data_IF_761847971267
#
_entry.id   IF_761847971267
#
_cell.length_a   1.000
_cell.length_b   1.000
_cell.length_c   1.000
_cell.angle_alpha   90.00
_cell.angle_beta   90.00
_cell.angle_gamma   90.00
#
_symmetry.space_group_name_H-M   'P 1'
#
loop_
_entity.id
_entity.type
_entity.pdbx_description
1 polymer ?
#
# COMPACT_ATOMS: atom_id res chain seq x y z
N UNK A 1 9.89 -25.16 31.69
CA UNK A 1 10.04 -24.80 29.85
C UNK A 1 11.14 -24.96 29.26
N UNK A 2 12.58 -24.90 29.93
CA UNK A 2 13.71 -25.01 29.18
C UNK A 2 14.45 -26.27 29.18
N UNK A 3 13.69 -26.86 30.40
CA UNK A 3 14.71 -28.60 30.99
C UNK A 3 13.16 -29.41 29.39
N UNK A 4 12.22 -29.18 29.46
CA UNK A 4 11.45 -29.96 29.35
C UNK A 4 11.05 -30.03 27.59
N UNK A 5 11.80 -28.67 27.06
CA UNK A 5 11.48 -28.49 25.50
C UNK A 5 9.78 -28.22 25.30
N UNK A 6 8.76 -28.34 25.57
CA UNK A 6 7.36 -27.60 26.10
C UNK A 6 7.18 -26.27 26.43
N UNK A 7 5.87 -25.53 25.65
CA UNK A 7 5.67 -24.33 26.17
C UNK A 7 5.03 -25.01 27.64
N UNK A 8 5.04 -23.63 28.25
CA UNK A 8 4.66 -23.88 29.63
C UNK A 8 3.67 -22.75 29.55
N UNK A 9 2.72 -22.31 30.44
CA UNK A 9 2.09 -21.50 31.50
C UNK A 9 2.16 -21.37 32.91
N UNK A 10 2.32 -19.84 33.39
CA UNK A 10 2.58 -20.06 34.33
C UNK A 10 1.70 -18.98 35.43
N UNK A 11 0.91 -19.45 36.26
CA UNK A 11 -0.22 -18.26 36.49
C UNK A 11 0.16 -18.04 38.11
N UNK A 12 0.25 -16.65 38.22
CA UNK A 12 0.60 -16.14 39.41
C UNK A 12 -0.24 -15.31 39.86
N UNK A 13 -1.19 -15.77 41.60
CA UNK A 13 -2.75 -15.18 41.65
C UNK A 13 -2.00 -13.91 42.46
N UNK A 14 -1.16 -14.42 43.71
CA UNK A 14 -0.23 -12.85 44.04
C UNK A 14 0.20 -11.62 43.42
N UNK A 15 0.75 -12.06 42.04
CA UNK A 15 0.95 -10.84 41.53
C UNK A 15 0.38 -10.71 40.17
N UNK A 16 -0.66 -11.24 40.05
CA UNK A 16 -1.63 -10.77 38.33
C UNK A 16 -1.48 -10.86 37.47
N UNK A 17 -0.58 -12.63 37.25
CA UNK A 17 0.20 -12.13 35.97
C UNK A 17 0.13 -13.96 35.69
N UNK A 18 -0.05 -13.63 34.36
CA UNK A 18 0.08 -14.58 33.44
C UNK A 18 1.60 -14.72 32.10
N UNK A 19 2.42 -15.74 32.66
CA UNK A 19 3.54 -16.11 31.72
C UNK A 19 3.13 -17.30 30.83
N UNK A 20 3.58 -17.36 29.45
CA UNK A 20 3.95 -18.00 28.74
C UNK A 20 5.42 -18.40 28.48
N UNK A 21 6.18 -19.52 28.62
CA UNK A 21 7.13 -19.91 28.27
C UNK A 21 7.69 -20.42 27.20
N UNK A 22 8.04 -20.22 26.17
CA UNK A 22 7.80 -21.00 24.90
C UNK A 22 9.05 -20.91 24.18
N UNK A 23 9.98 -21.85 23.36
CA UNK A 23 11.65 -21.74 22.38
C UNK A 23 11.98 -20.75 23.33
N UNK A 24 12.34 -21.10 24.35
CA UNK A 24 13.42 -20.36 25.48
C UNK A 24 13.06 -19.14 25.63
N UNK A 25 12.17 -18.33 24.81
CA UNK A 25 11.87 -17.15 25.95
C UNK A 25 10.21 -16.70 27.02
N UNK A 26 10.26 -16.07 27.44
CA UNK A 26 9.04 -15.67 28.54
C UNK A 26 7.94 -14.41 27.99
N UNK A 27 7.09 -14.53 27.58
CA UNK A 27 5.95 -13.45 27.06
C UNK A 27 5.34 -13.80 28.51
N UNK A 28 5.41 -12.25 29.12
CA UNK A 28 4.19 -11.70 29.94
C UNK A 28 2.69 -11.43 29.28
N UNK A 29 1.73 -12.26 29.47
CA UNK A 29 0.20 -11.94 29.15
C UNK A 29 0.36 -10.39 29.49
N UNK A 30 -0.43 -9.44 28.55
CA UNK A 30 -1.01 -8.44 29.24
C UNK A 30 -2.44 -8.01 30.36
N UNK A 31 -2.54 -6.95 30.97
CA UNK A 31 -4.29 -7.17 31.26
C UNK A 31 -4.73 -6.62 30.02
N UNK A 32 -6.15 -7.65 29.90
CA UNK A 32 -6.85 -7.27 28.88
C UNK A 32 -7.72 -6.01 28.42
N UNK A 33 -8.10 -5.21 29.65
CA UNK A 33 -8.90 -3.79 29.58
C UNK A 33 -7.30 -3.51 28.75
N UNK A 34 -6.36 -3.30 29.25
CA UNK A 34 -5.14 -2.08 29.02
C UNK A 34 -4.32 -2.17 27.44
N UNK A 35 -4.93 -4.06 27.06
CA UNK A 35 -4.66 -4.33 25.83
C UNK A 35 -5.50 -3.94 24.60
N UNK A 36 -6.77 -3.51 25.20
CA UNK A 36 -7.72 -3.37 24.30
C UNK A 36 -8.06 -1.44 24.09
N UNK A 37 -7.78 -1.19 25.32
CA UNK A 37 -7.05 0.13 25.33
C UNK A 37 -6.07 0.49 24.17
N UNK A 38 -4.86 -0.09 24.21
CA UNK A 38 -3.84 0.09 23.33
C UNK A 38 -4.10 -0.76 22.11
N UNK A 39 -4.71 -0.96 21.79
CA UNK A 39 -5.56 -1.46 20.51
C UNK A 39 -6.59 -0.96 19.43
N UNK A 40 -6.92 -0.40 20.42
CA UNK A 40 -8.38 1.11 19.83
C UNK A 40 -7.16 2.29 19.81
N UNK A 41 -6.18 2.44 20.48
CA UNK A 41 -5.44 3.64 19.83
C UNK A 41 -4.98 3.41 19.02
N UNK A 42 -3.93 2.04 18.72
CA UNK A 42 -3.62 1.69 17.50
C UNK A 42 -4.14 1.88 16.17
N UNK A 43 -5.38 1.53 16.55
CA UNK A 43 -6.44 1.52 15.03
C UNK A 43 -6.94 3.09 14.39
N UNK A 44 -7.20 4.03 15.66
CA UNK A 44 -7.32 5.49 15.52
C UNK A 44 -6.09 5.76 14.89
N UNK A 45 -4.85 5.13 15.19
CA UNK A 45 -3.49 6.26 14.79
C UNK A 45 -3.68 5.06 13.16
N UNK A 46 -3.73 4.13 12.79
CA UNK A 46 -3.85 3.16 11.48
C UNK A 46 -4.59 3.83 10.54
N UNK A 47 -6.10 4.24 11.11
CA UNK A 47 -7.08 5.33 10.33
C UNK A 47 -6.49 6.34 9.94
N UNK A 48 -5.37 7.32 10.71
CA UNK A 48 -4.65 8.66 10.29
C UNK A 48 -3.95 7.88 9.17
N UNK A 49 -3.33 7.09 9.49
CA UNK A 49 -2.11 6.76 8.76
C UNK A 49 -2.64 6.18 6.81
N UNK A 50 -3.82 5.10 6.77
CA UNK A 50 -4.55 5.09 5.95
C UNK A 50 -5.04 6.65 5.36
N UNK A 51 -5.46 7.19 5.80
CA UNK A 51 -6.18 8.20 5.16
C UNK A 51 -4.81 9.28 4.29
N UNK A 52 -3.53 9.29 5.30
CA UNK A 52 -2.71 9.65 4.81
C UNK A 52 -1.82 9.49 3.39
N UNK A 53 -1.80 7.43 3.30
CA UNK A 53 -2.01 7.17 2.13
C UNK A 53 -2.65 7.20 0.93
N UNK A 54 -4.09 7.84 1.32
CA UNK A 54 -4.97 8.21 0.24
C UNK A 54 -5.00 9.36 -0.17
N UNK A 55 -4.64 10.15 0.70
CA UNK A 55 -4.32 11.73 0.28
C UNK A 55 -2.75 12.10 -0.86
N UNK A 56 -1.89 11.04 -0.41
CA UNK A 56 -0.67 11.04 -1.17
C UNK A 56 -1.20 10.29 -2.47
N UNK A 57 -2.07 9.34 -2.74
CA UNK A 57 -2.57 8.75 -4.24
C UNK A 57 -2.73 9.60 -5.14
N UNK A 58 -3.77 10.34 -3.67
CA UNK A 58 -4.57 11.38 -4.65
C UNK A 58 -3.45 12.63 -5.01
N UNK A 59 -2.57 12.88 -4.24
CA UNK A 59 -1.42 13.95 -4.87
C UNK A 59 -0.71 13.33 -6.44
N UNK A 60 -0.39 11.81 -5.87
CA UNK A 60 0.22 10.91 -7.13
C UNK A 60 -0.39 11.01 -8.48
N UNK A 61 -1.84 11.25 -8.36
CA UNK A 61 -2.95 11.01 -9.30
C UNK A 61 -2.83 12.33 -9.93
N UNK A 62 -2.60 13.66 -9.54
CA UNK A 62 -3.04 14.55 -9.81
C UNK A 62 -1.28 14.62 -10.38
N UNK A 63 0.06 14.56 -9.87
CA UNK A 63 1.36 14.66 -10.59
C UNK A 63 1.09 13.70 -11.74
N UNK A 64 0.55 12.58 -11.99
CA UNK A 64 0.22 11.57 -13.01
C UNK A 64 -0.54 12.57 -14.41
N UNK A 65 -1.29 12.93 -13.55
CA UNK A 65 -2.35 14.43 -14.85
C UNK A 65 -1.38 15.28 -15.43
N UNK A 66 -0.40 15.83 -14.53
CA UNK A 66 0.00 16.85 -14.89
C UNK A 66 1.49 16.10 -15.87
N UNK A 67 2.02 15.04 -16.05
CA UNK A 67 2.86 14.40 -16.38
C UNK A 67 4.33 14.97 -16.16
N UNK A 68 4.18 14.95 -14.32
CA UNK A 68 5.52 15.93 -13.42
C UNK A 68 5.80 14.73 -12.47
N UNK A 69 5.51 13.49 -12.47
CA UNK A 69 5.48 12.40 -11.54
C UNK A 69 7.68 12.59 -11.05
N UNK A 70 7.63 12.71 -9.88
CA UNK A 70 9.45 12.41 -9.58
C UNK A 70 9.26 10.78 -8.48
N UNK A 71 10.49 10.45 -7.96
CA UNK A 71 10.76 9.66 -7.53
C UNK A 71 10.33 9.49 -5.98
N UNK A 72 10.34 11.61 -5.50
CA UNK A 72 9.57 11.48 -4.51
C UNK A 72 8.31 11.21 -3.73
N UNK A 73 7.54 11.31 -5.13
CA UNK A 73 6.09 11.38 -4.92
C UNK A 73 5.57 9.72 -4.55
N UNK A 74 6.71 8.87 -5.34
CA UNK A 74 6.19 7.35 -4.94
C UNK A 74 6.58 6.95 -3.97
N UNK A 75 7.94 7.05 -3.50
CA UNK A 75 8.93 7.12 -2.20
C UNK A 75 7.92 7.30 -1.09
N UNK A 76 7.33 8.53 -1.53
CA UNK A 76 6.31 9.08 0.01
C UNK A 76 5.10 8.24 0.09
N UNK A 77 4.05 7.34 -0.80
CA UNK A 77 3.35 6.80 -1.33
C UNK A 77 3.71 5.13 -0.77
N UNK A 78 4.82 4.72 -0.77
CA UNK A 78 5.71 3.56 -0.36
C UNK A 78 6.31 3.77 1.01
N UNK A 79 6.47 4.25 1.46
CA UNK A 79 6.79 5.00 3.40
C UNK A 79 5.86 4.81 3.69
N UNK A 80 4.40 5.18 3.50
CA UNK A 80 3.86 5.71 4.24
C UNK A 80 2.50 4.36 4.12
N UNK A 81 2.64 3.51 3.20
CA UNK A 81 2.43 1.98 3.04
C UNK A 81 3.05 1.55 4.41
N UNK A 82 3.75 1.00 3.82
CA UNK A 82 5.27 0.66 5.09
C UNK A 82 4.51 0.90 6.21
N UNK A 83 4.50 1.95 7.09
CA UNK A 83 3.86 2.75 8.16
C UNK A 83 2.73 2.08 8.07
N UNK A 84 1.50 1.55 7.43
CA UNK A 84 0.01 0.93 8.03
C UNK A 84 0.59 -0.04 8.02
N UNK A 85 1.54 -1.14 7.52
CA UNK A 85 1.72 -2.07 7.84
C UNK A 85 2.22 -2.51 8.91
N UNK A 86 3.08 -1.82 9.17
CA UNK A 86 3.49 -1.79 10.34
C UNK A 86 2.72 -1.75 11.53
N UNK A 87 2.51 -0.81 11.53
CA UNK A 87 0.60 -0.54 12.89
C UNK A 87 -0.50 -1.69 12.32
N UNK A 88 -0.77 -2.35 11.32
CA UNK A 88 -1.60 -3.30 11.61
C UNK A 88 -0.98 -4.86 11.90
N UNK A 89 0.07 -4.98 11.59
CA UNK A 89 1.48 -5.99 12.12
C UNK A 89 1.01 -5.92 13.96
N UNK A 90 0.99 -4.86 14.63
CA UNK A 90 1.21 -4.23 15.48
C UNK A 90 0.02 -5.17 16.18
N UNK A 91 -1.19 -4.45 15.76
CA UNK A 91 -2.78 -4.23 16.02
C UNK A 91 -2.78 -6.25 15.67
N UNK A 92 -2.66 -6.98 14.77
CA UNK A 92 -2.79 -8.09 14.89
C UNK A 92 -1.81 -8.54 15.92
N UNK A 93 -0.93 -9.00 16.35
CA UNK A 93 0.05 -9.37 17.75
C UNK A 93 -1.12 -8.96 19.24
N UNK A 94 -1.42 -7.78 18.94
CA UNK A 94 -2.40 -7.69 20.17
C UNK A 94 -3.90 -8.68 20.00
N UNK A 95 -4.16 -8.20 18.87
CA UNK A 95 -5.69 -9.56 18.20
C UNK A 95 -5.43 -10.59 18.96
N UNK A 96 -4.15 -11.39 18.62
CA UNK A 96 -3.85 -12.82 19.03
C UNK A 96 -3.63 -13.15 20.12
N UNK A 97 -3.27 -12.19 21.65
CA UNK A 97 -3.16 -11.86 22.40
C UNK A 97 -4.38 -12.19 23.19
N UNK A 98 -5.10 -11.46 22.64
CA UNK A 98 -6.72 -10.92 23.03
C UNK A 98 -7.73 -12.27 23.03
N UNK A 99 -7.38 -13.20 21.95
CA UNK A 99 -8.58 -13.99 21.50
C UNK A 99 -9.95 -14.08 21.29
N UNK A 100 -10.25 -14.41 22.10
CA UNK A 100 -12.43 -14.41 21.45
C UNK A 100 -12.50 -13.02 21.88
N UNK A 101 -11.99 -12.42 22.64
CA UNK A 101 -12.25 -10.63 23.06
C UNK A 101 -11.70 -9.92 21.77
N UNK A 102 -11.11 -10.17 21.10
CA UNK A 102 -10.66 -9.09 19.57
C UNK A 102 -11.55 -9.15 18.54
N UNK A 103 -12.81 -10.12 18.12
CA UNK A 103 -13.64 -10.17 17.35
C UNK A 103 -13.75 -8.24 16.37
N UNK A 104 -14.30 -8.04 17.31
CA UNK A 104 -14.50 -6.15 16.85
C UNK A 104 -13.65 -5.62 16.47
N UNK A 105 -11.94 -5.48 16.88
CA UNK A 105 -10.53 -5.08 16.83
C UNK A 105 -10.26 -5.82 15.15
N UNK A 106 -10.68 -6.93 15.10
CA UNK A 106 -10.48 -7.84 14.30
C UNK A 106 -10.99 -7.48 12.82
N UNK A 107 -12.52 -7.34 12.73
CA UNK A 107 -13.61 -6.43 11.97
C UNK A 107 -13.21 -5.24 11.19
N UNK A 108 -12.43 -4.20 11.97
CA UNK A 108 -12.10 -2.60 12.10
C UNK A 108 -10.73 -2.82 10.90
N UNK A 109 -9.69 -3.54 11.65
CA UNK A 109 -8.30 -4.15 11.15
C UNK A 109 -8.77 -4.54 9.50
N UNK A 110 -9.83 -5.50 9.45
CA UNK A 110 -9.69 -6.08 8.23
C UNK A 110 -10.49 -4.56 7.22
N UNK A 111 -11.18 -3.99 7.41
CA UNK A 111 -11.84 -2.83 6.94
C UNK A 111 -11.08 -1.55 6.56
N UNK A 112 -10.32 -1.24 7.38
CA UNK A 112 -9.21 -0.61 7.03
C UNK A 112 -7.96 -0.74 6.07
N UNK A 113 -7.87 -1.84 6.18
CA UNK A 113 -6.33 -2.20 5.85
C UNK A 113 -6.61 -2.77 4.10
N UNK A 114 -7.99 -3.97 3.61
CA UNK A 114 -8.83 -4.14 2.51
C UNK A 114 -8.83 -3.30 1.58
N UNK A 115 -8.61 -1.78 1.56
CA UNK A 115 -8.92 -0.72 1.04
C UNK A 115 -7.72 -0.24 0.52
N UNK A 116 -6.68 -0.49 1.10
CA UNK A 116 -5.06 -0.06 0.92
C UNK A 116 -3.94 -0.76 0.18
N UNK A 117 -4.40 -2.23 -0.46
CA UNK A 117 -3.43 -3.16 -0.63
C UNK A 117 -3.52 -3.54 -1.82
N UNK A 118 -4.72 -3.50 -2.23
CA UNK A 118 -5.08 -3.26 -4.05
C UNK A 118 -4.52 -2.27 -4.73
N UNK A 119 -4.12 -1.10 -4.40
CA UNK A 119 -3.76 0.20 -4.80
C UNK A 119 -2.74 0.57 -4.56
N UNK A 120 -1.69 -0.23 -3.85
CA UNK A 120 -0.24 -0.16 -3.85
C UNK A 120 0.28 -1.24 -4.88
N UNK A 121 -0.36 -2.27 -5.13
CA UNK A 121 0.27 -3.48 -6.14
C UNK A 121 0.02 -2.96 -7.36
N UNK A 122 -0.72 -1.91 -7.98
CA UNK A 122 -0.93 -0.72 -9.05
C UNK A 122 0.30 0.54 -8.95
N UNK A 123 0.60 0.99 -7.78
CA UNK A 123 2.01 1.98 -7.79
C UNK A 123 3.09 1.36 -7.96
N UNK A 124 3.56 -0.16 -7.47
CA UNK A 124 4.34 -0.74 -8.19
C UNK A 124 4.44 -1.46 -9.48
N UNK A 125 3.47 -1.82 -10.11
CA UNK A 125 3.78 -1.55 -11.34
C UNK A 125 3.42 -0.80 -12.39
N UNK A 126 3.30 0.46 -11.79
CA UNK A 126 3.22 1.50 -12.90
C UNK A 126 4.54 2.20 -12.83
N UNK A 127 4.95 1.94 -11.44
CA UNK A 127 6.84 2.90 -11.41
C UNK A 127 7.96 1.67 -11.37
N UNK A 128 7.81 0.39 -11.22
CA UNK A 128 8.78 -0.34 -10.96
C UNK A 128 8.94 -1.24 -11.93
N UNK A 129 10.36 -1.53 -12.09
CA UNK A 129 11.00 -2.33 -13.17
C UNK A 129 10.19 -3.56 -13.44
N UNK A 130 9.66 -4.18 -14.44
CA UNK A 130 9.05 -5.34 -14.41
C UNK A 130 9.41 -6.93 -14.38
N UNK A 131 10.65 -6.72 -13.48
CA UNK A 131 11.34 -7.99 -12.84
C UNK A 131 11.52 -7.89 -11.55
N UNK A 132 10.64 -6.20 -10.94
CA UNK A 132 9.98 -6.66 -9.29
C UNK A 132 8.48 -7.21 -9.55
N UNK A 133 8.20 -7.77 -8.21
CA UNK A 133 6.98 -8.17 -7.98
C UNK A 133 6.73 -6.94 -6.47
N UNK A 134 5.32 -7.00 -6.21
CA UNK A 134 5.12 -6.74 -5.16
C UNK A 134 5.80 -7.21 -3.49
N UNK A 135 5.48 -8.22 -3.62
CA UNK A 135 5.83 -9.47 -2.60
C UNK A 135 7.01 -8.61 -2.45
N UNK A 136 8.09 -9.07 -3.59
CA UNK A 136 9.69 -8.77 -2.57
C UNK A 136 10.15 -6.93 -2.63
N UNK A 137 9.26 -6.05 -3.47
CA UNK A 137 9.12 -4.59 -2.59
C UNK A 137 8.76 -4.82 -1.46
N UNK A 138 7.91 -5.17 -1.21
CA UNK A 138 7.22 -4.77 0.44
C UNK A 138 7.93 -5.63 1.55
N UNK A 139 8.48 -6.72 1.13
CA UNK A 139 9.73 -7.27 2.45
C UNK A 139 11.19 -6.73 2.05
N UNK A 140 11.38 -6.41 1.10
CA UNK A 140 12.96 -5.11 1.29
C UNK A 140 12.04 -3.55 2.33
N UNK A 141 11.06 -3.45 1.86
CA UNK A 141 10.72 -2.02 2.99
C UNK A 141 10.58 -2.38 4.35
N UNK A 142 9.99 -3.48 4.37
CA UNK A 142 9.89 -4.15 5.74
C UNK A 142 11.33 -4.44 6.22
N UNK A 143 12.51 -4.42 5.69
CA UNK A 143 13.82 -4.66 6.43
C UNK A 143 14.21 -2.87 7.54
N UNK A 144 13.82 -2.04 6.58
CA UNK A 144 14.24 -0.72 7.25
C UNK A 144 13.81 -0.46 8.31
N UNK A 145 14.71 -0.23 9.19
CA UNK A 145 14.21 0.52 10.72
C UNK A 145 13.49 1.79 10.13
N UNK A 146 13.13 1.84 11.66
CA UNK A 146 12.01 3.34 11.86
C UNK A 146 12.78 4.65 11.43
N UNK A 147 13.91 4.16 11.72
CA UNK A 147 14.86 6.01 11.37
C UNK A 147 15.05 5.40 9.68
N UNK A 148 15.06 4.82 9.65
CA UNK A 148 15.67 4.33 7.95
C UNK A 148 14.62 5.02 7.03
N UNK A 149 12.91 4.57 7.55
CA UNK A 149 11.81 4.47 7.44
C UNK A 149 11.49 5.64 6.45
N UNK A 150 11.99 6.84 7.86
CA UNK A 150 12.00 8.51 8.01
C UNK A 150 12.65 8.99 6.51
N UNK A 151 14.05 8.30 6.04
CA UNK A 151 14.32 9.13 5.01
C UNK A 151 13.71 8.26 3.74
N UNK A 152 13.31 9.30 3.20
CA UNK A 152 12.57 9.17 1.49
C UNK A 152 14.05 8.50 1.08
N UNK A 153 14.74 8.60 0.64
CA UNK A 153 16.18 8.23 0.27
C UNK A 153 16.51 6.37 0.11
N UNK A 154 16.33 6.90 1.62
CA UNK A 154 16.10 4.76 1.77
C UNK A 154 14.86 4.14 1.68
N UNK A 155 13.97 4.76 1.55
CA UNK A 155 12.69 4.38 0.61
C UNK A 155 12.92 4.24 -0.46
N UNK A 156 13.37 5.47 -1.18
CA UNK A 156 13.49 5.29 -2.41
C UNK A 156 14.66 4.47 -3.38
N UNK A 157 15.84 3.63 -2.59
CA UNK A 157 16.68 3.11 -2.83
C UNK A 157 16.17 1.48 -2.91
N UNK A 158 15.05 1.43 -2.41
CA UNK A 158 14.50 -0.10 -1.92
C UNK A 158 12.90 -0.23 -3.34
N UNK A 159 13.20 1.20 -4.22
CA UNK A 159 12.19 1.09 -5.38
C UNK A 159 12.54 0.41 -6.69
N UNK A 160 14.52 0.80 -6.30
CA UNK A 160 15.44 0.09 -7.84
C UNK A 160 14.77 0.62 -9.27
N UNK A 161 14.28 1.62 -9.08
CA UNK A 161 13.58 2.47 -10.40
C UNK A 161 14.36 2.43 -11.50
N UNK A 162 16.04 2.00 -11.16
CA UNK A 162 17.14 2.34 -11.91
C UNK A 162 17.33 3.63 -12.25
N UNK A 163 17.51 4.82 -11.35
CA UNK A 163 17.81 6.27 -11.31
C UNK A 163 18.65 6.22 -10.13
N UNK A 164 19.46 7.26 -9.81
CA UNK A 164 20.13 7.54 -8.40
C UNK A 164 18.79 7.60 -7.40
N UNK A 165 19.57 7.15 -6.62
CA UNK A 165 18.25 7.34 -5.26
C UNK A 165 18.06 8.29 -4.75
N UNK A 166 19.40 9.00 -4.84
CA UNK A 166 19.41 10.26 -3.59
C UNK A 166 18.65 11.63 -4.62
N UNK A 167 18.70 10.96 -5.93
CA UNK A 167 17.90 12.15 -6.52
C UNK A 167 16.38 12.01 -6.63
N UNK A 168 15.72 12.71 -5.40
CA UNK A 168 14.41 12.27 -5.32
C UNK A 168 13.52 12.94 -6.34
N UNK A 169 13.99 14.12 -6.85
CA UNK A 169 13.27 14.69 -7.79
C UNK A 169 13.64 14.33 -9.69
N UNK A 170 14.18 13.48 -9.61
CA UNK A 170 13.93 12.03 -10.88
C UNK A 170 12.61 12.01 -11.67
N UNK A 171 12.23 12.36 -12.23
CA UNK A 171 11.15 12.22 -13.51
C UNK A 171 11.24 10.82 -13.38
N UNK A 172 9.84 10.44 -13.15
CA UNK A 172 9.21 9.02 -13.51
C UNK A 172 7.82 8.78 -14.52
N UNK A 173 7.79 8.13 -15.45
CA UNK A 173 6.58 8.29 -16.34
C UNK A 173 5.68 6.62 -15.61
N UNK A 174 4.98 6.78 -15.09
CA UNK A 174 3.77 6.20 -15.09
C UNK A 174 3.22 5.00 -16.32
N UNK A 175 3.05 3.91 -16.05
CA UNK A 175 2.69 2.98 -17.41
C UNK A 175 0.80 3.52 -17.26
N UNK A 176 0.24 3.63 -16.59
CA UNK A 176 -1.09 4.33 -16.97
C UNK A 176 -1.87 2.87 -16.40
N UNK A 177 -1.50 2.07 -15.71
CA UNK A 177 -1.80 0.75 -15.13
C UNK A 177 -3.33 1.12 -14.73
N UNK A 178 -2.60 2.00 -13.00
CA UNK A 178 -3.36 2.78 -11.93
C UNK A 178 -4.56 3.03 -11.79
N UNK A 179 -4.69 4.10 -13.45
CA UNK A 179 -5.75 5.03 -14.25
C UNK A 179 -6.67 4.57 -14.78
N UNK A 180 -6.17 3.50 -15.57
CA UNK A 180 -7.00 1.74 -16.57
C UNK A 180 -7.60 1.49 -15.35
N UNK A 181 -7.26 0.98 -14.03
CA UNK A 181 -8.04 0.21 -13.19
C UNK A 181 -9.55 0.85 -12.81
N UNK A 182 -9.76 2.45 -12.77
CA UNK A 182 -10.67 3.11 -12.75
C UNK A 182 -11.55 2.73 -13.76
N UNK A 183 -11.34 2.66 -14.96
CA UNK A 183 -12.19 2.51 -16.23
C UNK A 183 -13.49 1.06 -15.73
N UNK A 184 -14.83 1.15 -15.53
CA UNK A 184 -15.66 -0.04 -15.01
C UNK A 184 -15.51 -0.67 -16.15
N UNK A 185 -15.57 -2.05 -15.98
CA UNK A 185 -15.30 -3.79 -16.17
C UNK A 185 -14.08 -3.46 -17.15
N UNK A 186 -13.17 -3.21 -16.76
CA UNK A 186 -11.97 -2.81 -17.58
C UNK A 186 -11.26 -4.52 -17.05
N UNK A 187 -11.35 -5.61 -17.81
CA UNK A 187 -10.41 -6.85 -17.70
C UNK A 187 -9.19 -6.23 -17.23
N UNK A 188 -8.57 -7.27 -16.38
CA UNK A 188 -6.93 -6.63 -15.83
C UNK A 188 -6.30 -6.89 -16.82
N UNK A 189 -6.10 -8.36 -17.74
CA UNK A 189 -5.49 -8.53 -18.82
C UNK A 189 -5.35 -7.46 -20.31
N UNK A 190 -6.47 -6.60 -20.13
CA UNK A 190 -6.80 -5.88 -20.81
C UNK A 190 -6.04 -4.28 -20.26
N UNK A 191 -6.37 -4.18 -19.44
CA UNK A 191 -5.85 -2.82 -18.47
C UNK A 191 -4.01 -2.90 -18.95
N UNK A 192 -3.32 -3.87 -18.62
CA UNK A 192 -1.87 -4.83 -18.58
C UNK A 192 -1.38 -4.37 -20.34
N UNK A 193 -2.21 -4.98 -21.55
CA UNK A 193 -2.29 -4.78 -22.81
C UNK A 193 -2.18 -3.38 -22.97
N UNK A 194 -3.07 -2.52 -22.52
CA UNK A 194 -3.35 -1.43 -23.36
C UNK A 194 -1.89 -0.83 -22.53
N UNK A 195 -1.54 -0.43 -21.24
CA UNK A 195 -0.47 0.10 -21.11
C UNK A 195 0.29 -0.39 -21.78
N UNK A 196 1.13 -1.63 -21.65
CA UNK A 196 2.03 -2.11 -22.31
C UNK A 196 2.36 -1.56 -23.66
N UNK A 197 1.22 -1.71 -24.77
CA UNK A 197 0.93 -1.14 -25.78
C UNK A 197 1.90 0.22 -26.46
N UNK A 198 1.53 1.02 -25.22
CA UNK A 198 1.43 2.76 -25.60
C UNK A 198 2.93 3.05 -24.27
N UNK A 199 3.23 2.12 -23.57
CA UNK A 199 4.18 2.40 -22.74
C UNK A 199 4.70 3.43 -21.42
N UNK A 200 3.80 4.74 -21.95
CA UNK A 200 3.25 5.62 -20.78
C UNK A 200 1.69 5.50 -21.01
N UNK A 201 1.81 7.31 -19.63
CA UNK A 201 0.32 7.56 -19.57
C UNK A 201 0.01 8.73 -20.00
N UNK A 202 1.01 9.57 -20.39
CA UNK A 202 1.19 10.73 -21.62
C UNK A 202 0.77 10.61 -22.85
N UNK A 203 1.08 9.21 -23.81
CA UNK A 203 0.76 8.43 -25.03
C UNK A 203 -0.88 8.11 -24.68
N UNK A 204 -0.60 7.43 -23.51
CA UNK A 204 -2.07 6.67 -23.60
C UNK A 204 -3.27 7.89 -23.03
N UNK A 205 -3.38 8.63 -22.63
CA UNK A 205 -4.08 9.96 -22.36
C UNK A 205 -4.14 11.31 -23.67
N UNK A 206 -3.64 10.51 -24.73
CA UNK A 206 -2.87 11.38 -25.73
C UNK A 206 -3.77 10.54 -27.01
N UNK A 207 -4.32 8.72 -26.70
CA UNK A 207 -4.52 7.90 -27.41
C UNK A 207 -6.24 8.69 -28.20
N UNK A 208 -5.73 7.89 -29.57
CA UNK A 208 -7.65 8.71 -30.13
C UNK A 208 -8.35 6.61 -29.97
N UNK A 209 -9.58 6.97 -30.25
CA UNK A 209 -10.59 6.04 -29.92
C UNK A 209 -10.20 4.66 -31.00
N UNK A 210 -9.89 4.88 -32.58
CA UNK A 210 -9.44 4.48 -33.53
C UNK A 210 -7.92 3.69 -32.77
N UNK A 211 -6.86 4.26 -32.25
CA UNK A 211 -5.54 3.98 -31.88
C UNK A 211 -5.92 2.43 -30.57
N UNK A 212 -6.65 3.32 -29.70
CA UNK A 212 -7.47 1.85 -28.84
C UNK A 212 -8.01 0.81 -29.25
N UNK A 213 -8.67 1.28 -30.05
CA UNK A 213 -9.58 0.12 -30.88
C UNK A 213 -8.97 -1.12 -31.18
N UNK A 214 -7.46 -0.29 -31.81
CA UNK A 214 -6.16 -1.58 -33.04
C UNK A 214 -6.23 -2.55 -31.64
N UNK A 215 -6.34 -2.31 -30.56
CA UNK A 215 -5.76 -3.60 -28.99
C UNK A 215 -6.62 -4.59 -29.20
N UNK A 216 -6.18 -5.68 -28.99
CA UNK A 216 -6.75 -7.19 -29.05
C UNK A 216 -7.44 -7.39 -27.98
N UNK A 217 -8.84 -7.25 -27.88
CA UNK A 217 -9.45 -7.29 -26.91
C UNK A 217 -10.30 -6.14 -26.45
N UNK A 218 -10.11 -4.70 -27.21
CA UNK A 218 -10.47 -3.22 -26.71
C UNK A 218 -11.28 -3.11 -28.30
N UNK A 219 -13.15 -3.47 -27.50
CA UNK A 219 -13.47 -3.05 -28.74
C UNK A 219 -13.62 -1.25 -28.62
N UNK A 220 -14.55 -0.86 -29.60
CA UNK A 220 -15.06 0.88 -29.74
C UNK A 220 -15.88 1.64 -28.63
N UNK A 221 -16.89 0.22 -28.19
CA UNK A 221 -17.61 0.84 -26.83
C UNK A 221 -16.34 1.13 -25.86
N UNK A 222 -15.72 0.04 -25.21
CA UNK A 222 -14.25 0.15 -24.45
C UNK A 222 -13.81 0.64 -24.70
N UNK A 223 -12.95 1.13 -25.95
CA UNK A 223 -12.16 2.48 -26.27
C UNK A 223 -12.62 4.23 -25.94
N UNK A 224 -13.88 3.89 -26.04
CA UNK A 224 -14.46 5.28 -25.41
C UNK A 224 -14.64 5.57 -24.42
N UNK A 225 -14.93 4.26 -23.78
CA UNK A 225 -15.31 4.27 -22.04
C UNK A 225 -13.75 4.57 -21.31
N UNK A 226 -12.39 4.00 -21.93
CA UNK A 226 -11.38 3.93 -21.52
C UNK A 226 -10.84 5.70 -21.41
N UNK A 227 -10.93 6.15 -22.98
CA UNK A 227 -11.18 7.82 -22.93
C UNK A 227 -11.59 8.40 -22.17
N UNK A 228 -13.04 8.34 -22.06
CA UNK A 228 -14.09 9.07 -21.46
C UNK A 228 -13.50 9.23 -19.68
N UNK A 229 -13.33 8.28 -19.00
CA UNK A 229 -12.76 7.76 -17.82
C UNK A 229 -11.43 8.34 -17.60
N UNK A 230 -10.62 8.08 -18.14
CA UNK A 230 -8.96 8.82 -18.38
C UNK A 230 -9.69 10.68 -18.65
N UNK A 231 -10.27 11.16 -19.23
CA UNK A 231 -10.67 12.67 -19.17
C UNK A 231 -11.15 12.83 -17.90
N UNK A 232 -12.23 12.34 -17.39
CA UNK A 232 -12.88 12.61 -16.44
C UNK A 232 -12.16 12.44 -15.12
N UNK A 233 -10.90 11.61 -14.80
CA UNK A 233 -9.86 11.94 -13.99
C UNK A 233 -8.37 12.96 -14.09
N UNK A 234 -8.73 13.26 -15.27
CA UNK A 234 -7.60 14.68 -15.34
C UNK A 234 -8.44 15.71 -15.13
N UNK A 235 -9.89 16.11 -15.78
CA UNK A 235 -10.57 16.90 -14.39
C UNK A 235 -10.92 16.70 -13.48
N UNK A 236 -11.29 15.85 -12.41
CA UNK A 236 -11.31 15.61 -11.20
C UNK A 236 -9.78 16.52 -10.66
N UNK A 237 -8.66 15.50 -11.06
CA UNK A 237 -7.32 16.04 -10.58
C UNK A 237 -6.61 17.36 -10.79
N UNK A 238 -7.56 18.22 -11.37
CA UNK A 238 -7.34 19.51 -11.85
C UNK A 238 -8.43 19.94 -11.05
N UNK A 239 -9.12 20.03 -10.24
CA UNK A 239 -10.68 20.60 -9.78
C UNK A 239 -9.76 20.34 -7.99
N UNK A 240 -9.50 19.27 -7.73
CA UNK A 240 -9.30 19.17 -6.22
C UNK A 240 -7.77 19.60 -5.88
N UNK A 241 -6.86 20.45 -6.87
CA UNK A 241 -6.12 20.87 -6.41
C UNK A 241 -6.02 22.68 -5.95
N UNK A 242 -7.45 22.66 -6.68
CA UNK A 242 -8.40 24.43 -6.26
C UNK A 242 -8.99 24.34 -4.82
N UNK A 243 -9.13 23.39 -4.76
CA UNK A 243 -9.65 23.31 -3.07
C UNK A 243 -8.86 22.92 -1.69
#
# INVERSE_FOLDING_TARGET
ARSIGVPVISASEEMGVINLYAGGQKHQLQDTSRLLDRSNQALQTLERYTERVNNSLGGLTASEVEDVVTLRDVAIVMQRQEMVNRIAEEIETMIVELGVDARLLRLQLDELYAEVDDRIDLVITDYLPAARDTDDTMAELATLTDDELRDLRRVAATLHTGGDPDDLDLELAPKGTRLLRRVNRLPDEIAVRVAAHFGDLARLQRASVDELSSIDGVDSALATQIRDTLAKVTESAILDQYH
#
